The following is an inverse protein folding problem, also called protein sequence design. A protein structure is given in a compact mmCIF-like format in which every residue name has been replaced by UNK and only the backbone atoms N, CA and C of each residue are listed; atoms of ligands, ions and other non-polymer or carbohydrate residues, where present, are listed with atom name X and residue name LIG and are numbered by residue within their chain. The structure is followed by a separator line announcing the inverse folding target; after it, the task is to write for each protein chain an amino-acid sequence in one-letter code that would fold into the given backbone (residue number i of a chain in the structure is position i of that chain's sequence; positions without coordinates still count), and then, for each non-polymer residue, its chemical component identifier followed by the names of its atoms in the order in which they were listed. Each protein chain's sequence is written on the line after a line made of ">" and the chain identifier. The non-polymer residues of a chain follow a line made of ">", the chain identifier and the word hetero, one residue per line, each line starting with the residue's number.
data_IF_913039552954
#
_entry.id   IF_913039552954
#
_cell.length_a   1.000
_cell.length_b   1.000
_cell.length_c   1.000
_cell.angle_alpha   90.00
_cell.angle_beta   90.00
_cell.angle_gamma   90.00
#
_symmetry.space_group_name_H-M   'P 1'
#
loop_
_entity.id
_entity.type
_entity.pdbx_description
1 polymer ?
#
# COMPACT_ATOMS: atom_id res chain seq x y z
N UNK A 1 2.83 -3.97 -13.97
CA UNK A 1 2.68 -2.82 -14.76
C UNK A 1 3.47 -1.64 -13.84
N UNK A 2 4.71 -1.29 -14.03
CA UNK A 2 5.49 0.02 -13.69
C UNK A 2 5.19 1.55 -13.69
N UNK A 3 3.95 2.36 -12.69
CA UNK A 3 3.66 3.04 -12.45
C UNK A 3 4.42 3.99 -12.07
N UNK A 4 4.63 5.29 -12.13
CA UNK A 4 5.54 6.03 -11.68
C UNK A 4 5.16 7.41 -11.89
N UNK A 5 4.88 8.40 -10.90
CA UNK A 5 4.81 10.40 -11.18
C UNK A 5 5.08 10.64 -10.14
N UNK A 6 5.72 11.84 -10.66
CA UNK A 6 6.28 13.06 -9.66
C UNK A 6 5.33 14.40 -9.74
N UNK A 7 4.39 14.12 -8.21
CA UNK A 7 3.63 15.21 -8.57
C UNK A 7 4.11 16.07 -7.37
N UNK A 8 3.81 17.38 -7.14
CA UNK A 8 3.96 18.86 -6.50
C UNK A 8 2.52 19.04 -5.21
N UNK A 9 3.14 18.50 -3.98
CA UNK A 9 2.12 18.55 -2.96
C UNK A 9 1.44 19.55 -2.76
N UNK A 10 0.37 20.42 -2.10
CA UNK A 10 -0.05 21.48 -1.79
C UNK A 10 1.12 22.67 -1.24
N UNK A 11 1.74 21.64 -0.27
CA UNK A 11 3.01 22.35 0.49
C UNK A 11 4.10 22.76 -0.34
N UNK A 12 3.95 22.61 -1.51
CA UNK A 12 5.06 22.46 -2.42
C UNK A 12 5.96 21.84 -2.53
N UNK A 13 6.07 20.70 -1.92
CA UNK A 13 7.24 18.93 -1.48
C UNK A 13 7.14 18.70 -2.95
N UNK A 14 7.69 18.18 -2.96
CA UNK A 14 7.55 16.77 -4.52
C UNK A 14 7.55 15.36 -3.83
N UNK A 15 6.71 15.21 -4.43
CA UNK A 15 5.82 13.83 -4.27
C UNK A 15 6.04 12.45 -5.46
N UNK A 16 7.01 11.49 -5.15
CA UNK A 16 6.93 10.60 -5.73
C UNK A 16 5.41 9.28 -5.90
N UNK A 17 4.52 9.11 -6.18
CA UNK A 17 3.87 8.33 -6.09
C UNK A 17 3.80 7.57 -7.29
N UNK A 18 4.22 6.13 -6.72
CA UNK A 18 4.80 4.78 -7.41
C UNK A 18 4.06 3.66 -7.01
N UNK A 19 3.84 2.59 -7.80
CA UNK A 19 3.40 1.34 -7.70
C UNK A 19 4.44 0.79 -6.29
N UNK A 20 3.45 -0.02 -5.37
CA UNK A 20 4.25 -0.64 -4.48
C UNK A 20 5.04 -2.41 -4.68
N UNK A 21 6.06 -2.22 -4.53
CA UNK A 21 7.05 -3.42 -4.99
C UNK A 21 6.87 -4.34 -3.45
N UNK A 22 7.48 -5.52 -3.61
CA UNK A 22 8.31 -6.60 -2.63
C UNK A 22 8.87 -5.86 -1.70
N UNK A 23 9.87 -4.53 -1.53
CA UNK A 23 10.36 -4.26 -0.81
C UNK A 23 9.47 -2.98 -0.01
N UNK A 24 8.59 -2.51 -0.18
CA UNK A 24 7.88 -1.56 0.08
C UNK A 24 6.66 -2.27 1.48
N UNK A 25 6.63 -3.48 1.16
CA UNK A 25 5.83 -4.80 2.10
C UNK A 25 5.49 -4.20 3.44
N UNK A 26 6.71 -3.91 4.11
CA UNK A 26 6.93 -3.54 5.50
C UNK A 26 6.40 -2.30 5.43
N UNK A 27 6.69 -1.32 4.89
CA UNK A 27 6.12 0.07 4.90
C UNK A 27 4.73 0.16 4.81
N UNK A 28 3.90 -0.75 3.84
CA UNK A 28 2.80 -0.61 3.73
C UNK A 28 2.03 -1.33 4.73
N UNK A 29 2.43 -2.37 5.93
CA UNK A 29 2.17 -3.03 6.85
C UNK A 29 2.16 -1.65 8.05
N UNK A 30 3.12 -1.59 7.99
CA UNK A 30 3.71 -0.04 9.34
C UNK A 30 2.60 0.59 9.49
N UNK A 31 1.84 1.54 8.00
CA UNK A 31 1.30 2.32 7.22
C UNK A 31 -0.31 1.87 7.65
N UNK A 32 -0.47 0.70 7.23
CA UNK A 32 -2.03 0.00 7.96
C UNK A 32 -2.20 -0.14 9.14
N UNK A 33 -1.31 -0.73 10.00
CA UNK A 33 -1.41 -0.42 11.91
C UNK A 33 -1.48 0.79 12.11
N UNK A 34 -0.93 1.74 11.34
CA UNK A 34 -1.33 3.25 12.16
C UNK A 34 -2.26 3.67 11.46
N UNK A 35 -2.44 3.63 10.42
CA UNK A 35 -3.72 4.24 9.82
C UNK A 35 -5.15 4.03 10.79
N UNK A 36 -4.92 2.61 11.00
CA UNK A 36 -6.10 1.80 11.82
C UNK A 36 -6.48 1.79 13.21
N UNK A 37 -5.11 2.18 13.76
CA UNK A 37 -5.08 2.28 15.88
C UNK A 37 -5.57 3.82 15.54
N UNK A 38 -4.96 5.09 14.54
CA UNK A 38 -5.34 6.54 14.73
C UNK A 38 -6.94 6.75 14.36
N UNK A 39 -7.14 6.00 13.77
CA UNK A 39 -8.91 6.40 13.18
C UNK A 39 -9.99 5.24 13.68
N UNK A 40 -11.12 5.73 14.27
CA UNK A 40 -12.23 4.62 14.81
C UNK A 40 -12.96 4.21 14.01
N UNK A 41 -13.11 4.38 12.68
CA UNK A 41 -14.02 3.65 11.52
C UNK A 41 -13.78 3.45 10.33
N UNK A 42 -12.29 2.76 10.24
CA UNK A 42 -11.58 2.03 9.07
C UNK A 42 -12.72 0.24 9.32
N UNK A 43 -13.15 -0.05 8.36
CA UNK A 43 -13.42 -1.19 7.83
C UNK A 43 -13.12 -2.52 8.72
N UNK A 44 -11.63 -2.12 8.69
CA UNK A 44 -11.15 -3.44 9.88
C UNK A 44 -10.06 -2.84 11.14
N UNK A 45 -10.03 -3.21 12.26
CA UNK A 45 -9.21 -3.10 13.46
C UNK A 45 -7.68 -3.35 12.83
N UNK A 46 -6.51 -2.77 13.35
CA UNK A 46 -5.23 -3.35 13.24
C UNK A 46 -5.15 -5.09 13.58
N UNK A 47 -5.85 -5.40 14.84
CA UNK A 47 -5.72 -6.43 15.49
C UNK A 47 -6.64 -7.61 14.44
N UNK A 48 -7.34 -6.86 13.92
CA UNK A 48 -7.98 -8.21 12.34
C UNK A 48 -7.32 -8.45 11.53
N UNK A 49 -6.41 -7.86 11.55
CA UNK A 49 -5.23 -7.92 10.27
C UNK A 49 -4.33 -8.95 10.73
N UNK A 50 -4.34 -10.32 10.14
CA UNK A 50 -3.24 -11.05 9.91
C UNK A 50 -2.25 -11.39 9.18
N UNK A 51 -2.08 -10.35 8.30
CA UNK A 51 -0.95 -10.38 7.39
C UNK A 51 0.25 -10.30 7.83
N UNK A 52 1.35 -11.16 7.57
CA UNK A 52 2.93 -10.95 7.53
C UNK A 52 3.32 -10.61 6.49
N UNK A 53 4.39 -9.63 7.08
CA UNK A 53 5.62 -8.58 5.55
C UNK A 53 5.62 -9.90 4.68
N UNK A 54 5.81 -11.28 5.07
CA UNK A 54 6.25 -12.21 3.73
C UNK A 54 4.98 -12.40 3.07
N UNK A 55 4.05 -12.39 3.28
CA UNK A 55 2.88 -12.68 2.20
C UNK A 55 2.31 -11.27 1.76
N UNK A 56 2.27 -10.04 2.11
CA UNK A 56 2.57 -9.03 1.53
C UNK A 56 3.96 -8.45 0.47
N UNK A 57 4.99 -9.12 0.82
CA UNK A 57 5.67 -9.30 -0.42
C UNK A 57 5.33 -9.95 -1.53
N UNK A 58 5.27 -11.21 -0.87
CA UNK A 58 4.85 -12.19 -2.15
C UNK A 58 3.60 -11.51 -2.86
N UNK A 59 2.72 -10.95 -2.38
CA UNK A 59 1.67 -10.46 -2.87
C UNK A 59 1.95 -9.34 -3.84
N UNK A 60 2.51 -8.55 -3.15
CA UNK A 60 2.95 -7.57 -3.93
C UNK A 60 4.02 -7.51 -5.34
N UNK A 61 4.60 -8.65 -5.09
CA UNK A 61 5.77 -9.27 -6.44
C UNK A 61 4.30 -9.54 -7.32
N UNK A 62 3.47 -10.46 -7.14
CA UNK A 62 2.71 -11.38 -8.48
C UNK A 62 1.79 -10.03 -8.68
N UNK A 63 1.62 -8.97 -7.89
CA UNK A 63 0.75 -8.12 -8.60
C UNK A 63 1.63 -6.89 -9.71
N UNK A 64 3.03 -6.99 -9.29
CA UNK A 64 4.08 -6.12 -10.06
C UNK A 64 3.95 -6.92 -11.26
N UNK A 65 4.04 -7.95 -11.50
CA UNK A 65 4.30 -9.07 -12.46
C UNK A 65 2.58 -9.16 -13.42
N UNK A 66 1.62 -9.29 -12.83
CA UNK A 66 0.30 -8.89 -13.27
C UNK A 66 -0.07 -7.69 -14.41
N UNK A 67 -0.92 -8.12 -15.12
CA UNK A 67 -1.26 -6.88 -16.25
C UNK A 67 -2.25 -6.67 -16.25
N UNK A 68 -3.14 -6.81 -15.13
CA UNK A 68 -4.55 -5.56 -14.55
C UNK A 68 -4.17 -5.30 -13.09
N UNK A 69 -3.17 -4.80 -12.64
CA UNK A 69 -3.63 -3.95 -11.69
C UNK A 69 -4.51 -2.68 -11.61
N UNK A 70 -5.07 -2.17 -12.10
CA UNK A 70 -5.98 -1.06 -12.47
C UNK A 70 -7.31 -0.86 -11.79
N UNK A 71 -7.71 -2.00 -10.91
CA UNK A 71 -8.76 -1.71 -10.60
C UNK A 71 -9.79 -2.01 -8.72
N UNK A 72 -8.37 -2.38 -8.13
CA UNK A 72 -8.20 -2.97 -6.46
C UNK A 72 -7.58 -2.47 -5.94
N UNK A 73 -7.72 -0.76 -5.81
CA UNK A 73 -6.53 -0.84 -4.79
C UNK A 73 -7.21 -0.06 -3.23
N UNK A 74 -8.53 -0.70 -3.23
CA UNK A 74 -9.11 -0.19 -1.60
C UNK A 74 -9.67 -1.14 -0.90
N UNK A 75 -9.75 -2.67 -1.49
CA UNK A 75 -10.91 -3.30 -0.88
C UNK A 75 -10.02 -4.80 -1.28
N UNK A 76 -9.52 -4.78 0.23
CA UNK A 76 -9.03 -6.47 0.39
C UNK A 76 -9.69 -6.89 1.77
#
# INVERSE_FOLDING_TARGET
>A
MQYEKEIILKDGAKCLLRGAGEADAAEVLRTFDLTHAETDYFLTYPEENSFTVQEEAKFLKARSESKKCHRNCGVR
#
